data_IF_797219475898
#
_entry.id   IF_797219475898
#
_cell.length_a   1.000
_cell.length_b   1.000
_cell.length_c   1.000
_cell.angle_alpha   90.00
_cell.angle_beta   90.00
_cell.angle_gamma   90.00
#
_symmetry.space_group_name_H-M   'P 1'
#
loop_
_entity.id
_entity.type
_entity.pdbx_description
1 polymer ?
#
# COMPACT_ATOMS: atom_id res chain seq x y z
N UNK A 1 -21.95 -2.76 -19.99
CA UNK A 1 -20.92 -2.48 -18.66
C UNK A 1 -19.73 -3.06 -19.30
N UNK A 2 -19.32 -4.11 -20.00
CA UNK A 2 -17.92 -4.80 -20.43
C UNK A 2 -17.70 -3.36 -21.18
N UNK A 3 -18.49 -2.84 -22.38
CA UNK A 3 -18.08 -1.96 -22.96
C UNK A 3 -16.99 -0.55 -22.93
N UNK A 4 -17.57 0.06 -21.35
CA UNK A 4 -17.05 0.89 -20.99
C UNK A 4 -15.61 1.02 -20.48
N UNK A 5 -14.78 -0.63 -20.14
CA UNK A 5 -13.81 -1.14 -19.43
C UNK A 5 -12.91 -0.82 -20.52
N UNK A 6 -13.40 -1.43 -21.79
CA UNK A 6 -12.30 -1.45 -22.74
C UNK A 6 -12.13 0.05 -23.45
N UNK A 7 -13.02 0.90 -23.03
CA UNK A 7 -12.78 2.28 -23.60
C UNK A 7 -11.94 2.92 -22.56
N UNK A 8 -12.00 2.55 -21.27
CA UNK A 8 -10.72 2.97 -19.97
C UNK A 8 -9.51 2.53 -20.41
N UNK A 9 -9.31 1.26 -21.15
CA UNK A 9 -8.02 1.25 -22.02
C UNK A 9 -7.78 1.20 -22.62
N UNK A 10 -7.97 2.50 -23.86
CA UNK A 10 -7.61 2.61 -24.78
C UNK A 10 -6.23 3.36 -24.43
N UNK A 11 -4.60 3.16 -24.78
CA UNK A 11 -3.95 4.25 -24.41
C UNK A 11 -4.11 5.38 -24.84
N UNK A 12 -4.65 6.24 -24.19
CA UNK A 12 -4.01 8.10 -24.52
C UNK A 12 -2.76 7.75 -25.32
N UNK A 13 -2.48 8.34 -26.38
CA UNK A 13 -1.40 8.63 -27.19
C UNK A 13 -1.07 10.20 -26.41
N UNK A 14 0.13 10.10 -25.37
CA UNK A 14 1.01 11.03 -24.33
C UNK A 14 1.68 11.54 -25.72
N UNK A 15 1.88 12.94 -25.94
CA UNK A 15 2.11 13.68 -26.84
C UNK A 15 3.91 13.12 -26.59
N UNK A 16 4.48 12.59 -27.80
CA UNK A 16 5.95 12.06 -27.30
C UNK A 16 7.16 13.06 -26.29
N UNK A 17 7.37 12.65 -25.26
CA UNK A 17 8.67 13.08 -24.71
C UNK A 17 9.64 13.49 -25.92
N UNK A 18 10.24 14.61 -25.28
CA UNK A 18 11.29 14.89 -25.82
C UNK A 18 12.39 13.81 -25.83
N UNK A 19 13.49 13.34 -26.70
CA UNK A 19 13.83 12.84 -26.69
C UNK A 19 15.13 12.64 -25.60
N UNK A 20 15.95 12.01 -24.99
CA UNK A 20 16.73 12.39 -24.06
C UNK A 20 18.06 12.77 -24.80
N UNK A 21 18.60 13.31 -24.51
CA UNK A 21 20.07 13.83 -24.76
C UNK A 21 20.90 12.76 -24.86
N UNK A 22 21.97 12.69 -26.01
CA UNK A 22 22.59 11.41 -26.37
C UNK A 22 23.94 11.69 -24.99
N UNK A 23 24.46 10.74 -24.65
CA UNK A 23 25.63 9.60 -24.14
C UNK A 23 26.34 10.94 -22.96
N UNK A 24 25.79 11.11 -21.76
CA UNK A 24 26.94 11.09 -20.83
C UNK A 24 27.43 9.71 -20.27
N UNK A 25 28.80 9.32 -20.49
CA UNK A 25 29.58 8.47 -20.30
C UNK A 25 29.32 8.46 -18.61
N UNK A 26 28.57 7.41 -18.21
CA UNK A 26 28.78 6.76 -17.34
C UNK A 26 30.29 6.34 -16.49
N UNK A 27 30.49 7.28 -15.43
CA UNK A 27 32.31 6.97 -14.88
C UNK A 27 31.92 5.62 -14.17
N UNK A 28 32.47 4.13 -14.93
CA UNK A 28 32.24 3.19 -13.88
C UNK A 28 32.91 3.07 -12.46
N UNK A 29 32.61 4.02 -11.51
CA UNK A 29 33.08 3.46 -10.12
C UNK A 29 32.55 2.26 -9.87
N UNK A 30 33.77 0.95 -10.04
CA UNK A 30 34.03 -0.13 -9.57
C UNK A 30 33.97 -0.30 -7.97
N UNK A 31 32.86 -1.38 -7.81
CA UNK A 31 32.61 -1.92 -7.01
C UNK A 31 31.58 -2.88 -7.12
N UNK A 32 31.84 -4.39 -7.59
CA UNK A 32 30.74 -5.15 -7.77
C UNK A 32 30.02 -5.66 -6.41
N UNK A 33 29.34 -4.57 -5.81
CA UNK A 33 27.77 -5.25 -5.32
C UNK A 33 27.04 -5.26 -6.35
N UNK A 34 26.89 -7.06 -6.50
CA UNK A 34 25.92 -6.94 -6.92
C UNK A 34 24.57 -7.23 -6.82
N UNK A 35 23.42 -6.81 -7.67
CA UNK A 35 22.34 -6.60 -7.73
C UNK A 35 21.69 -7.73 -7.08
N UNK A 36 20.67 -7.28 -5.96
CA UNK A 36 19.98 -8.21 -4.88
C UNK A 36 19.18 -8.74 -5.07
N UNK A 37 18.21 -7.49 -6.18
CA UNK A 37 16.88 -7.97 -7.25
C UNK A 37 16.86 -7.03 -8.39
N UNK A 38 16.07 -6.98 -9.15
CA UNK A 38 16.03 -6.09 -10.53
C UNK A 38 15.90 -5.02 -10.40
N UNK A 39 15.16 -4.41 -9.78
CA UNK A 39 15.28 -2.91 -9.42
C UNK A 39 16.06 -2.52 -8.32
N UNK A 40 17.01 -3.18 -7.82
CA UNK A 40 17.87 -2.54 -6.38
C UNK A 40 18.99 -1.43 -6.80
N UNK A 41 18.63 -0.72 -6.29
CA UNK A 41 19.67 0.88 -6.27
C UNK A 41 20.73 0.75 -4.93
N UNK A 42 22.12 0.36 -4.91
CA UNK A 42 22.48 0.39 -3.34
C UNK A 42 23.11 1.38 -3.25
N UNK A 43 22.80 1.83 -1.78
CA UNK A 43 22.44 3.49 -1.64
C UNK A 43 23.90 3.64 -0.16
N UNK A 44 24.58 4.28 -0.05
CA UNK A 44 25.44 4.23 1.38
C UNK A 44 24.70 5.44 2.62
N UNK A 45 24.50 4.92 3.32
CA UNK A 45 23.79 5.15 4.61
C UNK A 45 23.70 7.00 4.63
N UNK A 46 24.57 8.03 3.74
CA UNK A 46 24.40 9.36 3.52
C UNK A 46 23.17 9.30 2.65
N UNK A 47 23.72 8.79 1.08
CA UNK A 47 22.61 8.74 0.57
C UNK A 47 20.79 8.43 1.12
N UNK A 48 20.70 6.98 1.78
CA UNK A 48 19.60 7.15 2.42
C UNK A 48 19.11 8.11 3.34
N UNK A 49 19.80 8.39 3.90
CA UNK A 49 19.54 9.64 4.77
C UNK A 49 18.76 10.98 4.21
N UNK A 50 19.71 11.50 2.85
CA UNK A 50 19.10 12.92 1.88
C UNK A 50 17.50 11.98 1.00
N UNK A 51 17.62 10.38 1.06
CA UNK A 51 16.64 10.51 0.36
C UNK A 51 15.27 10.23 1.03
N UNK A 52 15.57 9.62 2.58
CA UNK A 52 14.67 10.05 3.85
C UNK A 52 14.06 11.38 3.61
N UNK A 53 14.62 12.26 4.16
CA UNK A 53 14.47 13.79 4.45
C UNK A 53 13.70 14.23 2.99
N UNK A 54 14.36 13.79 1.97
CA UNK A 54 13.88 14.73 0.68
C UNK A 54 12.26 13.98 0.23
N UNK A 55 12.22 12.83 0.66
CA UNK A 55 10.98 12.49 0.27
C UNK A 55 9.82 12.20 1.35
N UNK A 56 10.36 12.49 2.44
CA UNK A 56 9.32 12.49 3.77
C UNK A 56 8.59 14.62 3.20
N UNK A 57 9.99 15.25 3.15
CA UNK A 57 9.55 16.53 2.69
C UNK A 57 8.59 16.84 1.45
N UNK A 58 8.99 15.93 0.04
CA UNK A 58 8.01 15.89 -1.02
C UNK A 58 6.89 15.45 -0.51
N UNK A 59 6.46 14.52 0.14
CA UNK A 59 5.01 13.93 0.42
C UNK A 59 4.14 14.99 1.49
N UNK A 60 4.98 15.50 2.44
CA UNK A 60 4.71 16.63 2.87
C UNK A 60 3.83 17.48 2.15
N UNK A 61 4.57 18.39 1.10
CA UNK A 61 4.14 19.06 0.43
C UNK A 61 3.28 18.78 -1.22
N UNK A 62 3.08 17.46 -1.77
CA UNK A 62 2.30 16.68 -2.33
C UNK A 62 1.95 14.96 -2.10
N UNK A 63 0.81 15.19 -1.39
CA UNK A 63 0.34 14.00 -0.85
C UNK A 63 0.36 12.96 -2.10
N UNK A 64 -0.07 13.70 -3.27
CA UNK A 64 0.04 12.52 -4.90
C UNK A 64 1.46 11.93 -4.86
N UNK A 65 2.34 12.05 -4.04
CA UNK A 65 3.52 11.34 -4.17
C UNK A 65 3.33 10.66 -3.73
N UNK A 66 2.65 9.51 -4.18
CA UNK A 66 2.90 8.00 -3.52
C UNK A 66 4.47 7.23 -3.88
N UNK A 67 4.88 7.87 -4.72
CA UNK A 67 6.17 7.48 -5.25
C UNK A 67 7.54 7.89 -3.67
N UNK A 68 6.94 9.07 -3.41
CA UNK A 68 7.93 9.52 -2.36
C UNK A 68 7.83 8.32 -0.48
N UNK A 69 6.28 8.48 -0.84
CA UNK A 69 5.99 7.80 0.21
C UNK A 69 6.62 6.25 0.56
N UNK A 70 6.40 5.91 -0.89
CA UNK A 70 7.76 4.43 -0.85
C UNK A 70 8.95 4.63 -0.90
N UNK A 71 9.87 5.36 -1.14
CA UNK A 71 11.13 5.97 -0.68
C UNK A 71 11.15 5.81 0.76
N UNK A 72 10.43 6.64 1.45
CA UNK A 72 10.47 7.38 2.68
C UNK A 72 10.28 6.16 3.28
N UNK A 73 9.41 5.15 2.97
CA UNK A 73 9.39 3.73 3.47
C UNK A 73 10.62 2.38 3.31
N UNK A 74 10.56 2.75 2.35
CA UNK A 74 11.95 1.61 2.03
C UNK A 74 13.65 2.17 2.89
N UNK A 75 13.62 3.76 2.87
CA UNK A 75 14.60 4.41 3.63
C UNK A 75 14.84 4.28 4.87
N UNK A 76 13.63 4.25 5.62
CA UNK A 76 13.55 4.37 6.76
C UNK A 76 13.05 2.94 7.59
N UNK A 77 12.40 2.21 7.35
CA UNK A 77 11.72 1.03 7.73
C UNK A 77 12.69 0.15 7.65
N UNK A 78 13.96 -0.23 8.34
CA UNK A 78 14.84 -1.40 7.84
C UNK A 78 14.89 -1.97 9.21
N UNK A 79 14.83 -1.25 10.08
CA UNK A 79 14.40 -2.23 11.59
C UNK A 79 13.12 -3.08 11.91
N UNK A 80 12.25 -1.61 11.30
CA UNK A 80 11.31 -2.16 11.37
C UNK A 80 10.59 -3.80 10.42
N UNK A 81 11.04 -3.20 9.28
CA UNK A 81 10.72 -4.67 7.99
C UNK A 81 11.31 -5.81 8.49
N UNK A 82 12.77 -5.88 9.42
CA UNK A 82 13.15 -7.02 10.11
C UNK A 82 12.17 -7.97 11.05
N UNK A 83 11.70 -6.51 12.04
CA UNK A 83 10.55 -7.24 12.73
C UNK A 83 9.54 -8.02 11.96
N UNK A 84 8.32 -7.40 11.45
CA UNK A 84 7.84 -7.89 10.49
C UNK A 84 7.97 -9.14 9.76
N UNK A 85 9.37 -9.28 9.48
CA UNK A 85 9.68 -10.96 8.46
C UNK A 85 9.61 -11.57 9.37
N UNK A 86 10.49 -11.08 10.66
CA UNK A 86 10.60 -11.94 11.65
C UNK A 86 9.00 -12.48 12.58
N UNK A 87 8.43 -11.88 12.26
CA UNK A 87 7.15 -11.65 12.98
C UNK A 87 6.10 -12.55 11.64
N UNK A 88 6.40 -13.28 10.17
CA UNK A 88 5.41 -13.41 9.41
C UNK A 88 6.32 -14.52 9.57
N UNK A 89 7.64 -14.55 9.68
CA UNK A 89 8.33 -16.33 9.92
C UNK A 89 8.04 -17.25 11.46
N UNK A 90 7.02 -16.62 11.87
CA UNK A 90 6.84 -17.19 13.14
C UNK A 90 4.92 -17.13 12.75
N UNK A 91 4.28 -17.15 12.43
CA UNK A 91 3.08 -17.73 11.56
C UNK A 91 3.12 -18.25 10.42
N UNK A 92 2.41 -19.63 10.70
CA UNK A 92 2.23 -20.71 8.99
C UNK A 92 1.93 -20.04 8.09
N UNK A 93 1.44 -18.94 7.86
CA UNK A 93 0.48 -18.20 6.93
C UNK A 93 1.24 -17.29 6.37
N UNK A 94 2.06 -16.36 6.79
CA UNK A 94 3.08 -15.76 7.15
C UNK A 94 4.58 -16.46 6.15
N UNK A 95 4.77 -17.31 6.88
CA UNK A 95 5.90 -17.99 6.30
C UNK A 95 5.74 -18.59 4.98
N UNK A 96 4.44 -19.01 4.61
CA UNK A 96 4.46 -19.57 3.25
C UNK A 96 4.16 -18.43 2.34
N UNK A 97 4.17 -17.20 2.94
CA UNK A 97 4.35 -16.25 2.03
C UNK A 97 5.47 -15.65 1.66
N UNK A 98 6.35 -15.67 2.52
CA UNK A 98 7.96 -15.76 2.73
C UNK A 98 8.44 -16.20 1.79
N UNK A 99 7.85 -17.86 1.62
CA UNK A 99 8.55 -18.84 0.95
C UNK A 99 8.14 -18.42 -0.66
N UNK A 100 6.73 -18.40 -0.54
CA UNK A 100 6.08 -18.68 -2.21
C UNK A 100 6.60 -17.34 -2.98
N UNK A 101 6.37 -15.96 -2.00
CA UNK A 101 6.12 -14.77 -2.98
C UNK A 101 5.33 -13.92 -3.70
N UNK A 102 4.05 -14.19 -3.35
CA UNK A 102 3.36 -13.56 -4.47
C UNK A 102 2.95 -12.68 -4.50
N UNK A 103 2.76 -12.19 -5.59
CA UNK A 103 2.84 -10.79 -6.26
C UNK A 103 1.28 -10.50 -6.56
N UNK A 104 0.27 -9.69 -6.42
CA UNK A 104 -0.78 -9.11 -6.91
C UNK A 104 -0.57 -8.04 -7.67
N UNK A 105 -0.96 -8.36 -9.11
CA UNK A 105 -0.93 -7.32 -10.46
C UNK A 105 -1.78 -7.59 -11.31
N UNK A 106 -1.71 -6.95 -12.58
CA UNK A 106 -2.68 -7.59 -12.88
C UNK A 106 -2.51 -8.79 -14.03
N UNK A 107 -1.15 -8.82 -14.50
CA UNK A 107 -0.69 -10.30 -14.54
C UNK A 107 -1.03 -11.72 -14.01
N UNK A 108 -1.37 -11.29 -12.91
CA UNK A 108 -1.70 -12.78 -11.40
C UNK A 108 -3.12 -12.73 -11.34
N UNK A 109 -4.21 -11.55 -11.61
CA UNK A 109 -5.36 -11.32 -11.43
C UNK A 109 -5.75 -12.01 -12.13
N UNK A 110 -6.88 -12.18 -12.16
CA UNK A 110 -7.65 -13.43 -12.87
C UNK A 110 -9.51 -12.13 -12.55
N UNK A 111 -9.54 -11.09 -13.62
CA UNK A 111 -10.46 -9.72 -13.11
C UNK A 111 -11.81 -10.69 -13.77
N UNK A 112 -11.42 -11.43 -14.88
CA UNK A 112 -12.70 -12.66 -15.26
C UNK A 112 -13.81 -13.09 -13.81
N UNK A 113 -12.91 -13.71 -13.45
CA UNK A 113 -13.07 -15.08 -12.32
C UNK A 113 -13.60 -13.68 -11.07
N UNK A 114 -12.79 -12.72 -10.70
CA UNK A 114 -13.04 -11.94 -9.46
C UNK A 114 -14.15 -10.84 -10.15
N UNK A 115 -14.88 -10.86 -11.40
CA UNK A 115 -15.92 -10.15 -12.18
C UNK A 115 -17.56 -11.33 -11.81
N UNK A 116 -17.13 -12.60 -12.01
CA UNK A 116 -17.95 -13.85 -11.90
C UNK A 116 -18.52 -14.06 -10.54
N UNK A 117 -17.82 -13.33 -9.25
CA UNK A 117 -17.60 -14.01 -7.72
C UNK A 117 -18.93 -13.07 -7.26
N UNK A 118 -19.57 -14.22 -6.03
CA UNK A 118 -21.13 -13.48 -5.95
C UNK A 118 -20.35 -11.89 -5.21
N UNK A 119 -21.55 -10.97 -4.99
CA UNK A 119 -21.37 -9.93 -4.32
C UNK A 119 -21.30 -10.37 -2.99
N UNK A 120 -20.66 -9.44 -2.40
CA UNK A 120 -20.02 -9.49 -0.70
C UNK A 120 -19.05 -10.17 -0.67
N UNK A 121 -18.55 -11.32 -1.69
CA UNK A 121 -17.40 -11.53 -1.81
C UNK A 121 -15.83 -10.61 -1.44
N UNK A 122 -14.90 -11.28 -0.77
CA UNK A 122 -13.49 -10.19 -0.68
C UNK A 122 -13.39 -9.71 -2.46
N UNK A 123 -12.96 -10.31 -3.27
CA UNK A 123 -12.48 -10.74 -4.52
C UNK A 123 -13.39 -9.77 -5.42
N UNK A 124 -14.95 -9.97 -5.45
CA UNK A 124 -15.89 -8.91 -5.71
C UNK A 124 -16.31 -7.54 -5.56
N UNK A 125 -15.77 -7.32 -4.27
CA UNK A 125 -15.85 -6.00 -3.81
C UNK A 125 -14.00 -5.35 -3.66
N UNK A 126 -12.77 -6.00 -4.01
CA UNK A 126 -11.57 -5.53 -4.09
C UNK A 126 -11.66 -5.28 -5.63
N UNK A 127 -12.25 -6.23 -6.56
CA UNK A 127 -12.93 -5.44 -7.76
C UNK A 127 -13.55 -4.30 -7.94
N UNK A 128 -14.27 -3.72 -7.27
CA UNK A 128 -15.40 -2.70 -6.92
C UNK A 128 -14.33 -1.36 -6.90
N UNK A 129 -13.56 -1.88 -5.73
CA UNK A 129 -12.23 -1.01 -4.99
C UNK A 129 -11.46 -0.21 -6.55
N UNK A 130 -11.04 -0.93 -6.92
CA UNK A 130 -10.23 -0.89 -7.98
C UNK A 130 -10.55 0.37 -9.26
N UNK A 131 -12.14 -0.03 -9.41
CA UNK A 131 -13.27 0.25 -10.44
C UNK A 131 -13.39 1.95 -9.96
N UNK A 132 -14.05 1.59 -8.61
CA UNK A 132 -14.95 2.95 -8.36
C UNK A 132 -13.23 3.89 -8.43
N UNK A 133 -12.12 3.80 -7.89
CA UNK A 133 -11.02 4.36 -7.41
C UNK A 133 -9.99 4.23 -8.35
N UNK A 134 -10.05 4.11 -9.52
CA UNK A 134 -9.54 4.15 -10.30
C UNK A 134 -8.13 3.62 -10.41
N UNK A 135 -7.58 2.65 -9.63
CA UNK A 135 -6.45 2.61 -9.13
C UNK A 135 -6.03 0.73 -9.63
N UNK A 136 -5.35 0.81 -10.04
CA UNK A 136 -4.43 -0.22 -10.51
C UNK A 136 -3.19 -0.77 -9.38
N UNK A 137 -3.64 -2.57 -9.53
CA UNK A 137 -2.13 -2.80 -8.71
C UNK A 137 -0.78 -2.27 -9.02
N UNK A 138 -0.91 -2.25 -10.70
CA UNK A 138 0.19 -2.06 -11.32
C UNK A 138 1.18 -0.90 -11.05
N UNK A 139 0.42 0.14 -10.86
CA UNK A 139 0.23 1.57 -10.47
C UNK A 139 1.99 1.84 -9.63
N UNK A 140 2.00 0.87 -8.76
CA UNK A 140 3.30 1.09 -7.78
C UNK A 140 4.73 0.66 -8.27
N UNK A 141 5.40 1.79 -7.97
CA UNK A 141 7.02 1.64 -8.49
C UNK A 141 7.74 0.15 -7.71
N UNK A 142 8.39 -0.33 -7.98
CA UNK A 142 9.06 -1.26 -7.92
C UNK A 142 10.13 -0.93 -6.77
N UNK A 143 10.36 -2.08 -5.48
CA UNK A 143 11.49 -1.33 -4.49
C UNK A 143 12.67 -1.34 -4.86
N UNK A 144 13.50 -0.25 -4.47
CA UNK A 144 15.15 0.27 -4.60
C UNK A 144 15.87 -0.03 -3.94
N UNK A 145 15.75 0.32 -2.57
CA UNK A 145 16.58 0.98 -1.20
C UNK A 145 16.37 0.16 -0.46
N UNK A 146 16.42 -1.51 -0.76
CA UNK A 146 16.24 -2.14 0.80
C UNK A 146 17.33 -2.75 0.09
N UNK A 147 18.21 -2.84 1.22
CA UNK A 147 19.64 -4.10 0.53
C UNK A 147 19.45 -5.43 1.38
N UNK A 148 18.53 -5.74 1.29
CA UNK A 148 18.07 -7.48 1.88
C UNK A 148 17.07 -7.66 0.66
N UNK A 149 16.97 -8.67 0.39
CA UNK A 149 15.86 -9.05 -0.72
C UNK A 149 14.87 -9.68 0.25
N UNK A 150 14.50 -10.32 0.76
CA UNK A 150 13.87 -10.51 2.01
C UNK A 150 12.95 -9.14 2.18
N UNK A 151 13.72 -8.40 3.19
CA UNK A 151 13.07 -7.35 3.29
C UNK A 151 12.38 -6.43 2.10
N UNK A 152 13.03 -6.21 0.97
CA UNK A 152 12.47 -5.70 0.09
C UNK A 152 10.94 -6.50 -0.57
N UNK A 153 11.23 -7.71 0.01
CA UNK A 153 9.91 -8.42 -0.49
C UNK A 153 8.33 -7.98 0.96
N UNK A 154 9.53 -7.88 1.69
CA UNK A 154 8.21 -7.31 3.31
C UNK A 154 7.85 -5.98 2.85
N UNK A 155 8.47 -5.18 2.25
CA UNK A 155 8.06 -3.94 2.02
C UNK A 155 6.97 -4.21 0.45
N UNK A 156 7.30 -4.71 -0.10
CA UNK A 156 6.58 -5.30 -1.18
C UNK A 156 5.16 -5.99 -0.97
N UNK A 157 5.38 -6.88 -0.39
CA UNK A 157 4.32 -7.55 0.71
C UNK A 157 2.72 -6.17 1.28
N UNK A 158 3.79 -5.48 2.16
CA UNK A 158 2.69 -3.68 2.47
C UNK A 158 2.12 -3.40 1.37
N UNK A 159 2.71 -3.50 0.07
CA UNK A 159 1.30 -2.92 -1.01
C UNK A 159 0.30 -3.94 -1.21
N UNK A 160 -0.44 -4.55 -0.62
CA UNK A 160 -1.72 -4.56 -0.20
C UNK A 160 -2.54 -4.23 0.51
N UNK A 161 -2.24 -2.98 0.80
CA UNK A 161 -2.65 -1.88 1.46
C UNK A 161 -4.04 -1.53 0.84
N UNK A 162 -4.22 -1.60 -0.60
CA UNK A 162 -5.69 -1.20 -0.90
C UNK A 162 -6.46 -2.58 -0.94
N UNK A 163 -5.74 -3.96 -0.73
CA UNK A 163 -6.76 -4.87 -0.32
C UNK A 163 -7.60 -4.69 1.35
N UNK A 164 -6.54 -3.69 2.08
CA UNK A 164 -6.66 -3.58 3.27
C UNK A 164 -7.91 -2.44 3.33
N UNK A 165 -7.78 -1.62 2.81
CA UNK A 165 -9.02 -0.70 2.30
C UNK A 165 -10.25 -1.49 2.35
N UNK A 166 -10.82 -2.33 1.55
CA UNK A 166 -11.55 -3.07 1.20
C UNK A 166 -12.25 -3.79 2.33
N UNK A 167 -10.84 -4.60 2.81
CA UNK A 167 -11.36 -5.53 4.37
C UNK A 167 -11.71 -4.34 5.63
N UNK A 168 -11.49 -3.09 5.59
CA UNK A 168 -11.44 -2.38 6.54
C UNK A 168 -12.75 -1.17 6.29
N UNK A 169 -13.17 -2.01 5.12
CA UNK A 169 -14.45 -1.14 4.73
C UNK A 169 -14.21 0.58 4.60
N UNK A 170 -13.02 0.81 4.24
CA UNK A 170 -12.16 2.27 4.47
C UNK A 170 -12.41 2.90 3.05
N UNK A 171 -13.15 2.77 2.07
CA UNK A 171 -13.00 3.24 0.31
C UNK A 171 -12.06 4.90 0.63
N UNK A 172 -11.08 5.16 0.14
CA UNK A 172 -10.28 6.13 -0.72
C UNK A 172 -11.46 6.90 -1.23
N UNK A 173 -12.20 7.87 -0.82
CA UNK A 173 -13.45 8.87 -1.30
C UNK A 173 -13.26 9.91 -1.96
N UNK A 174 -11.66 10.43 -2.10
CA UNK A 174 -11.37 11.15 -3.07
C UNK A 174 -10.10 11.61 -3.39
N UNK A 175 -9.62 12.28 -4.54
CA UNK A 175 -8.13 12.76 -4.96
C UNK A 175 -7.04 13.29 -3.97
N UNK A 176 -7.93 13.76 -2.79
CA UNK A 176 -7.55 14.46 -1.26
C UNK A 176 -7.72 13.59 0.05
N UNK A 177 -6.24 13.37 0.01
CA UNK A 177 -6.25 12.33 1.13
C UNK A 177 -7.79 13.02 2.23
N UNK A 178 -8.78 11.61 1.70
CA UNK A 178 -10.18 11.53 2.68
C UNK A 178 -9.92 10.51 3.83
N UNK A 179 -10.26 11.25 4.85
CA UNK A 179 -10.60 10.62 6.42
C UNK A 179 -10.12 8.93 6.50
N UNK A 180 -10.85 8.22 5.26
CA UNK A 180 -10.71 6.80 5.30
C UNK A 180 -8.78 6.67 5.07
N UNK A 181 -8.18 7.05 4.14
CA UNK A 181 -7.09 7.12 3.85
C UNK A 181 -5.78 6.88 5.43
N UNK A 182 -6.72 8.23 6.14
CA UNK A 182 -5.75 8.53 7.11
C UNK A 182 -5.97 7.68 8.48
N UNK A 183 -7.65 7.16 8.42
CA UNK A 183 -7.45 6.05 9.09
C UNK A 183 -6.87 4.84 9.19
N UNK A 184 -6.84 4.09 7.62
CA UNK A 184 -5.69 3.41 7.43
C UNK A 184 -4.59 3.56 7.44
N UNK A 185 -4.11 4.65 7.79
CA UNK A 185 -2.57 4.79 8.20
C UNK A 185 -2.31 4.61 9.52
N UNK A 186 -3.34 4.94 10.15
CA UNK A 186 -3.55 4.58 11.87
C UNK A 186 -3.81 3.61 12.28
N UNK A 187 -4.50 2.51 11.15
CA UNK A 187 -4.46 1.02 11.28
C UNK A 187 -2.89 0.48 11.12
N UNK A 188 -2.26 0.49 10.55
CA UNK A 188 -1.22 0.13 9.60
C UNK A 188 0.11 0.86 10.33
N UNK A 189 -0.06 2.04 11.04
CA UNK A 189 0.88 2.48 11.66
C UNK A 189 1.11 1.65 13.34
N UNK A 190 -0.60 1.23 13.97
CA UNK A 190 -0.16 0.04 15.27
C UNK A 190 -0.01 -1.18 14.20
N UNK A 191 -0.30 -1.71 13.54
CA UNK A 191 -0.04 -2.83 12.83
C UNK A 191 1.38 -3.17 12.82
N UNK A 192 2.15 -2.39 11.89
CA UNK A 192 3.11 -2.69 11.19
C UNK A 192 4.67 -1.57 11.71
N UNK A 193 3.77 -0.62 12.36
CA UNK A 193 4.93 0.74 13.11
C UNK A 193 5.83 1.10 12.33
N UNK A 194 5.78 1.16 10.66
CA UNK A 194 6.17 1.49 9.76
C UNK A 194 6.33 2.92 9.78
N UNK A 195 7.74 3.52 9.48
CA UNK A 195 7.52 5.29 9.85
C UNK A 195 6.64 6.01 9.01
N UNK A 196 6.70 5.56 7.69
CA UNK A 196 5.74 6.22 6.67
C UNK A 196 4.17 6.19 7.15
N UNK A 197 3.70 5.18 7.80
CA UNK A 197 2.50 4.57 8.18
C UNK A 197 1.94 6.04 9.65
N UNK A 198 3.24 5.96 10.50
CA UNK A 198 3.36 6.97 11.68
C UNK A 198 3.33 8.14 11.21
N UNK A 199 4.09 8.49 10.02
CA UNK A 199 4.06 9.83 9.59
C UNK A 199 2.50 10.64 8.66
N UNK A 200 2.04 9.34 7.89
CA UNK A 200 1.21 9.35 7.42
C UNK A 200 0.02 9.84 8.34
N UNK A 201 -0.31 8.89 9.51
CA UNK A 201 -1.16 8.74 10.25
C UNK A 201 -1.23 10.34 11.11
N UNK A 202 0.24 10.97 11.50
CA UNK A 202 0.13 12.34 12.21
C UNK A 202 -0.41 13.42 11.85
N UNK A 203 0.50 13.29 10.35
CA UNK A 203 0.51 14.44 9.53
C UNK A 203 -0.65 14.84 8.10
N UNK A 204 -0.96 13.45 8.11
CA UNK A 204 -2.39 13.58 6.83
C UNK A 204 -3.61 14.23 7.59
N UNK A 205 -4.02 14.54 9.11
CA UNK A 205 -4.83 14.97 9.57
C UNK A 205 -5.06 16.78 8.83
N UNK A 206 -3.66 17.27 8.73
CA UNK A 206 -3.46 19.06 8.93
C UNK A 206 -4.09 19.69 7.36
N UNK A 207 -4.78 18.45 6.32
CA UNK A 207 -5.20 19.06 5.53
C UNK A 207 -7.06 18.86 5.16
N UNK A 208 -7.78 18.33 6.71
CA UNK A 208 -9.04 18.19 7.16
C UNK A 208 -9.97 19.37 7.54
N UNK A 209 -10.94 19.26 7.00
CA UNK A 209 -12.24 20.81 7.59
C UNK A 209 -11.82 19.91 9.10
N UNK A 210 -12.41 21.05 9.75
CA UNK A 210 -12.64 20.79 11.17
C UNK A 210 -13.93 19.86 11.35
N UNK A 211 -14.93 19.85 10.89
CA UNK A 211 -15.86 18.74 10.74
C UNK A 211 -15.35 17.51 10.75
N UNK A 212 -14.43 16.44 9.50
CA UNK A 212 -13.57 15.50 9.30
C UNK A 212 -12.68 15.34 10.34
N UNK A 213 -11.69 16.93 10.99
CA UNK A 213 -10.91 16.37 11.80
C UNK A 213 -11.32 15.64 13.07
N UNK A 214 -12.37 16.41 13.63
CA UNK A 214 -13.48 16.16 14.74
C UNK A 214 -13.73 14.52 15.02
N UNK A 215 -14.13 14.13 13.40
CA UNK A 215 -14.83 12.73 13.98
C UNK A 215 -13.36 11.63 13.68
N UNK A 216 -12.48 12.02 12.75
CA UNK A 216 -11.56 11.22 12.72
C UNK A 216 -11.06 11.62 13.96
N UNK A 217 -10.58 11.93 14.87
CA UNK A 217 -10.04 12.22 15.80
C UNK A 217 -10.96 11.69 17.28
N UNK A 218 -12.36 11.95 17.30
CA UNK A 218 -13.17 10.72 18.43
C UNK A 218 -14.08 9.61 17.86
N UNK A 219 -13.54 9.46 17.16
CA UNK A 219 -14.41 7.75 16.76
C UNK A 219 -13.22 6.95 15.80
N UNK A 220 -12.45 7.40 14.44
CA UNK A 220 -12.10 6.65 13.57
C UNK A 220 -11.01 6.59 14.14
N UNK A 221 -10.11 7.00 14.74
CA UNK A 221 -8.67 6.71 15.37
C UNK A 221 -9.07 5.79 16.37
N UNK A 222 -9.52 5.66 17.56
CA UNK A 222 -10.00 5.22 18.41
C UNK A 222 -10.36 3.57 17.69
N UNK A 223 -11.50 3.64 16.80
CA UNK A 223 -11.99 2.41 16.37
C UNK A 223 -10.81 1.90 15.22
N UNK A 224 -10.21 2.34 14.84
CA UNK A 224 -8.61 2.03 13.94
C UNK A 224 -7.13 1.28 14.62
N UNK A 225 -6.91 2.05 16.05
CA UNK A 225 -6.27 1.85 16.83
C UNK A 225 -6.63 0.49 18.10
N UNK A 226 -7.89 -0.04 18.35
CA UNK A 226 -8.69 -0.69 18.52
C UNK A 226 -8.43 -2.14 17.67
N UNK A 227 -8.82 -1.78 16.41
CA UNK A 227 -8.66 -2.67 15.41
C UNK A 227 -7.67 -3.38 14.95
N UNK A 228 -6.51 -2.32 14.46
CA UNK A 228 -5.16 -2.70 14.57
C UNK A 228 -4.32 -3.37 15.69
N UNK A 229 -4.67 -2.93 16.76
CA UNK A 229 -4.52 -4.08 18.34
C UNK A 229 -4.87 -5.24 18.02
N UNK A 230 -6.07 -5.96 17.64
CA UNK A 230 -6.40 -7.33 18.11
C UNK A 230 -6.75 -7.67 16.76
N UNK A 231 -6.45 -6.81 15.55
CA UNK A 231 -6.30 -8.23 14.12
C UNK A 231 -5.50 -8.83 14.43
N UNK A 232 -4.85 -10.22 13.47
CA UNK A 232 -3.62 -10.61 13.25
C UNK A 232 -3.16 -9.52 12.28
N UNK A 233 -1.34 -9.99 12.27
CA UNK A 233 -0.86 -8.85 11.04
C UNK A 233 -1.26 -9.25 9.80
N UNK A 234 -1.38 -8.29 9.31
CA UNK A 234 -2.57 -8.19 7.98
C UNK A 234 -1.23 -8.68 6.52
N UNK A 235 -0.05 -8.50 6.96
CA UNK A 235 0.41 -9.01 5.75
C UNK A 235 0.76 -10.56 5.85
N UNK A 236 0.24 -11.02 7.08
CA UNK A 236 0.25 -12.44 7.10
C UNK A 236 -0.81 -13.31 6.53
N UNK A 237 -1.76 -12.10 5.94
CA UNK A 237 -3.06 -12.92 5.41
C UNK A 237 -2.74 -13.63 4.06
N UNK A 238 -2.99 -14.30 3.14
CA UNK A 238 -2.41 -14.69 2.37
C UNK A 238 -4.22 -14.34 1.50
N UNK A 239 -4.03 -13.48 1.29
CA UNK A 239 -5.27 -12.63 0.17
C UNK A 239 -5.34 -13.16 -1.13
N UNK A 240 -4.39 -13.80 -1.60
CA UNK A 240 -4.56 -14.15 -3.20
C UNK A 240 -5.61 -15.80 -2.62
N UNK A 241 -5.46 -16.30 -1.66
CA UNK A 241 -6.16 -17.25 -1.51
C UNK A 241 -7.85 -17.39 -0.95
N UNK A 242 -7.96 -16.04 -0.77
CA UNK A 242 -9.31 -15.61 -0.01
C UNK A 242 -10.63 -14.51 -0.84
N UNK A 243 -9.78 -15.08 -2.10
CA UNK A 243 -11.19 -14.25 -3.24
C UNK A 243 -12.56 -14.13 -2.92
N UNK A 244 -13.12 -15.91 -2.54
CA UNK A 244 -14.26 -16.50 -2.55
C UNK A 244 -14.78 -16.40 -1.49
N UNK A 245 -13.84 -15.93 -0.04
CA UNK A 245 -14.55 -15.59 0.83
C UNK A 245 -15.72 -14.59 1.09
N UNK A 246 -16.73 -15.37 1.15
CA UNK A 246 -17.65 -13.33 2.31
C UNK A 246 -16.74 -12.76 3.24
N UNK A 247 -16.82 -10.68 2.61
CA UNK A 247 -15.98 -10.00 3.03
C UNK A 247 -16.06 -10.02 4.57
N UNK A 248 -17.94 -10.38 4.80
CA UNK A 248 -17.99 -10.25 6.29
C UNK A 248 -17.51 -11.21 7.16
N UNK A 249 -17.07 -12.51 6.75
CA UNK A 249 -16.45 -13.41 6.92
C UNK A 249 -15.14 -13.18 7.43
N UNK A 250 -14.60 -12.55 6.61
CA UNK A 250 -13.20 -12.58 6.48
C UNK A 250 -12.78 -11.54 7.84
N UNK A 251 -13.45 -10.20 7.93
CA UNK A 251 -13.79 -9.23 9.06
C UNK A 251 -13.96 -10.19 10.07
N UNK A 252 -15.00 -11.06 10.29
CA UNK A 252 -15.10 -11.88 11.55
C UNK A 252 -13.65 -12.49 12.16
N UNK A 253 -13.54 -13.09 11.18
CA UNK A 253 -12.27 -14.13 10.97
C UNK A 253 -10.90 -13.36 11.64
N UNK A 254 -10.87 -12.04 10.86
CA UNK A 254 -9.73 -11.26 11.30
C UNK A 254 -9.94 -10.57 12.79
N UNK A 255 -11.63 -10.47 13.73
CA UNK A 255 -11.65 -9.34 14.37
C UNK A 255 -12.04 -8.47 14.19
N UNK A 256 -11.95 -7.73 12.94
CA UNK A 256 -12.53 -6.67 12.50
C UNK A 256 -13.79 -5.93 12.23
N UNK A 257 -14.50 -5.11 13.25
CA UNK A 257 -15.48 -4.61 13.29
C UNK A 257 -15.40 -3.44 12.30
N UNK A 258 -16.76 -3.16 11.84
CA UNK A 258 -17.17 -2.08 10.90
C UNK A 258 -16.74 -0.73 11.05
N UNK A 259 -16.55 0.65 10.37
CA UNK A 259 -16.03 1.72 11.17
C UNK A 259 -17.81 1.95 11.49
N UNK A 260 -17.15 2.84 12.80
CA UNK A 260 -18.48 3.27 13.73
C UNK A 260 -18.88 4.20 12.90
N UNK A 261 -18.44 5.11 11.57
CA UNK A 261 -19.19 6.60 10.38
C UNK A 261 -19.57 6.02 9.32
N UNK A 262 -20.20 6.17 8.27
CA UNK A 262 -20.67 6.27 7.15
C UNK A 262 -19.24 7.53 6.31
N UNK A 263 -18.06 7.32 5.99
CA UNK A 263 -17.04 7.87 5.74
C UNK A 263 -17.62 8.17 4.08
N UNK A 264 -18.30 8.34 3.52
CA UNK A 264 -18.97 8.96 2.22
C UNK A 264 -19.40 9.85 2.58
N UNK A 265 -20.01 10.11 3.94
CA UNK A 265 -20.33 11.55 4.47
C UNK A 265 -19.63 12.55 5.27
N UNK A 266 -18.15 11.90 4.69
CA UNK A 266 -17.13 13.04 5.21
C UNK A 266 -16.17 13.46 4.33
N UNK A 267 -16.59 13.61 3.14
CA UNK A 267 -15.99 14.44 1.95
C UNK A 267 -16.90 15.79 2.00
#
# INVERSE_FOLDING_TARGET
MATLLRQALRPHRLPASPRPPADVPHRAGSHGVGLLYPDHIPTSLLQKALLAAGSAGMALYNPYRHDMVAVLGETTGHRTLKALRDQMRRDPEGAQILQERPRISLSTLDLGKLQSLPEGSFGREYLRFLDVNRVSPDTRAPTRFVDDEELAYVIQRYRVHDMLHTVLGCPPTSWLLPPGEIVVKWFEAVQTGLPMCILGALFGPVRLSARSLQVLVSELIPWAVQNGRRAPCVLNLYYEQRWEQPLKALQEELGITPPPVDLKGLV
#
